data_IF_702803435611
#
_entry.id   IF_702803435611
#
_cell.length_a   1.000
_cell.length_b   1.000
_cell.length_c   1.000
_cell.angle_alpha   90.00
_cell.angle_beta   90.00
_cell.angle_gamma   90.00
#
_symmetry.space_group_name_H-M   'P 1'
#
loop_
_entity.id
_entity.type
_entity.pdbx_description
1 polymer ?
#
# COMPACT_ATOMS: atom_id res chain seq x y z
N UNK A 1 9.00 5.26 -0.52
CA UNK A 1 8.66 5.46 1.09
C UNK A 1 7.77 6.87 0.92
N UNK A 2 6.50 6.84 1.51
CA UNK A 2 5.90 7.70 1.30
C UNK A 2 5.66 8.94 2.66
N UNK A 3 5.75 10.00 2.94
CA UNK A 3 5.91 11.11 3.71
C UNK A 3 4.61 11.17 4.20
N UNK A 4 3.49 11.28 4.00
CA UNK A 4 1.92 11.78 5.05
C UNK A 4 0.72 10.57 4.15
N UNK A 5 -0.26 10.87 4.89
CA UNK A 5 -1.75 10.36 4.73
C UNK A 5 -1.69 10.58 3.19
N UNK A 6 -1.39 11.73 2.48
CA UNK A 6 -1.93 12.63 1.34
C UNK A 6 -1.86 11.72 0.61
N UNK A 7 -0.27 11.78 0.40
CA UNK A 7 0.63 10.75 -0.61
C UNK A 7 0.37 9.33 -0.54
N UNK A 8 -0.24 8.81 0.42
CA UNK A 8 -0.37 6.75 0.61
C UNK A 8 -1.87 7.18 -0.10
N UNK A 9 -2.86 7.96 0.31
CA UNK A 9 -4.14 7.98 -0.78
C UNK A 9 -3.89 8.35 -2.17
N UNK A 10 -3.19 9.33 -2.25
CA UNK A 10 -3.11 9.84 -4.17
C UNK A 10 -2.16 8.63 -4.63
N UNK A 11 -1.75 8.08 -3.61
CA UNK A 11 -0.81 6.39 -4.50
C UNK A 11 -1.70 5.27 -4.52
N UNK A 12 -2.56 4.97 -4.20
CA UNK A 12 -3.55 4.20 -3.82
C UNK A 12 -4.06 4.48 -4.87
N UNK A 13 -5.25 5.54 -4.99
CA UNK A 13 -5.98 6.13 -6.00
C UNK A 13 -5.22 5.43 -7.77
N UNK A 14 -3.56 6.17 -7.82
CA UNK A 14 -3.46 5.97 -9.07
C UNK A 14 -3.25 4.35 -9.37
N UNK A 15 -2.76 3.49 -8.13
CA UNK A 15 -2.28 2.09 -8.45
C UNK A 15 -4.07 1.36 -8.60
N UNK A 16 -4.88 2.17 -8.12
CA UNK A 16 -6.33 1.40 -7.96
C UNK A 16 -6.61 1.69 -10.07
N UNK A 17 -6.54 2.79 -10.03
CA UNK A 17 -6.76 3.24 -11.56
C UNK A 17 -5.82 2.08 -12.57
N UNK A 18 -4.52 2.48 -12.13
CA UNK A 18 -3.92 1.47 -13.38
C UNK A 18 -4.43 -0.13 -13.44
N UNK A 19 -4.34 -0.59 -11.80
CA UNK A 19 -4.79 -2.10 -12.15
C UNK A 19 -6.35 -2.02 -13.13
N UNK A 20 -7.24 -1.36 -12.43
CA UNK A 20 -8.61 -1.53 -13.48
C UNK A 20 -8.38 -1.03 -14.53
N UNK A 21 -7.53 -0.39 -15.48
CA UNK A 21 -7.49 0.07 -16.53
C UNK A 21 -6.57 -1.43 -17.34
N UNK A 22 -5.91 -2.17 -16.41
CA UNK A 22 -5.26 -3.59 -17.35
C UNK A 22 -6.47 -4.84 -17.49
N UNK A 23 -7.72 -4.57 -16.22
CA UNK A 23 -8.92 -5.83 -16.25
C UNK A 23 -8.25 -7.13 -15.57
N UNK A 24 -7.20 -6.97 -14.54
CA UNK A 24 -6.49 -8.18 -14.15
C UNK A 24 -7.50 -7.93 -12.12
N UNK A 25 -8.16 -7.18 -12.39
CA UNK A 25 -8.43 -7.35 -10.98
C UNK A 25 -9.79 -6.32 -11.07
N UNK A 26 -11.11 -6.34 -10.17
CA UNK A 26 -12.07 -4.97 -9.61
C UNK A 26 -11.36 -4.25 -8.86
N UNK A 27 -10.89 -3.90 -8.00
CA UNK A 27 -9.51 -3.35 -7.03
C UNK A 27 -10.54 -3.02 -6.10
N UNK A 28 -11.44 -3.79 -5.21
CA UNK A 28 -11.90 -3.36 -4.10
C UNK A 28 -11.90 -4.08 -2.85
N UNK A 29 -11.27 -2.79 -1.75
CA UNK A 29 -10.42 -3.54 -0.51
C UNK A 29 -12.38 -3.80 0.46
N UNK A 30 -13.46 -3.75 0.06
CA UNK A 30 -14.69 -3.96 0.76
C UNK A 30 -14.55 -5.99 0.88
N UNK A 31 -15.02 -6.18 -1.11
CA UNK A 31 -14.55 -7.78 -1.13
C UNK A 31 -13.13 -8.85 -1.19
N UNK A 32 -12.28 -7.78 -0.56
CA UNK A 32 -11.02 -8.15 -0.53
C UNK A 32 -10.14 -8.31 -1.70
N UNK A 33 -10.45 -7.97 -2.85
CA UNK A 33 -9.55 -7.86 -4.05
C UNK A 33 -8.28 -7.35 -4.15
N UNK A 34 -8.61 -5.97 -3.18
CA UNK A 34 -7.08 -5.49 -2.81
C UNK A 34 -7.50 -5.10 -1.30
N UNK A 35 -5.89 -5.43 -1.04
CA UNK A 35 -5.55 -5.22 0.51
C UNK A 35 -4.31 -4.29 0.30
N UNK A 36 -4.74 -3.60 1.85
CA UNK A 36 -3.65 -2.54 2.34
C UNK A 36 -3.53 -2.81 3.68
N UNK A 37 -2.04 -3.55 3.87
CA UNK A 37 -1.62 -2.68 5.34
C UNK A 37 -0.72 -1.42 5.69
N UNK A 38 -0.70 -1.03 6.31
CA UNK A 38 0.03 0.25 6.17
C UNK A 38 1.25 0.18 7.69
N UNK A 39 2.39 0.11 6.81
CA UNK A 39 3.67 0.50 7.79
C UNK A 39 4.23 1.47 8.40
N UNK A 40 4.04 2.35 9.60
CA UNK A 40 4.17 3.87 10.17
C UNK A 40 5.28 3.61 10.88
N UNK A 41 6.22 4.81 10.92
CA UNK A 41 7.69 5.18 11.85
C UNK A 41 7.56 6.42 11.97
N UNK A 42 7.87 7.13 12.63
CA UNK A 42 8.07 8.50 12.97
C UNK A 42 9.80 8.67 13.12
N UNK A 43 10.30 9.86 12.90
CA UNK A 43 11.70 10.23 12.85
C UNK A 43 11.91 11.80 13.03
N UNK A 44 13.25 12.06 13.65
CA UNK A 44 13.29 13.68 13.78
C UNK A 44 13.57 13.68 12.65
N UNK A 45 13.49 15.39 12.65
CA UNK A 45 13.67 15.93 10.87
C UNK A 45 14.91 15.81 10.73
N UNK A 46 15.40 15.75 9.45
CA UNK A 46 16.95 15.29 9.35
C UNK A 46 17.50 14.93 10.03
N UNK A 47 17.14 13.50 10.15
CA UNK A 47 17.87 12.52 10.99
C UNK A 47 17.66 11.03 9.57
N UNK A 48 18.67 10.09 9.69
CA UNK A 48 18.64 9.16 8.37
C UNK A 48 18.11 7.70 8.74
N UNK A 49 17.62 7.60 10.44
CA UNK A 49 17.53 6.91 11.27
C UNK A 49 16.12 6.39 11.38
N UNK A 50 15.48 5.38 10.75
CA UNK A 50 13.95 5.58 10.72
C UNK A 50 13.44 5.21 12.80
N UNK A 51 12.76 5.70 12.81
CA UNK A 51 11.90 4.88 14.32
C UNK A 51 11.54 3.39 13.82
N UNK A 52 11.27 3.02 14.98
CA UNK A 52 10.36 1.93 15.06
C UNK A 52 9.27 1.82 14.35
N UNK A 53 8.69 0.95 13.92
CA UNK A 53 7.95 0.18 12.92
C UNK A 53 6.62 0.03 13.41
N UNK A 54 5.68 -0.20 13.46
CA UNK A 54 3.79 -0.11 13.71
C UNK A 54 3.75 -0.42 12.38
N UNK A 55 2.70 -1.80 12.44
CA UNK A 55 2.17 -2.52 11.01
C UNK A 55 0.45 -2.26 11.77
N UNK A 56 0.00 -1.31 11.07
CA UNK A 56 -1.55 -1.31 10.98
C UNK A 56 -2.39 -2.37 9.78
N UNK A 57 -3.25 -2.51 9.92
CA UNK A 57 -4.43 -3.73 9.69
C UNK A 57 -5.80 -3.03 9.88
N UNK A 58 -6.58 -3.74 9.01
CA UNK A 58 -7.50 -3.73 9.49
C UNK A 58 -8.46 -2.49 8.43
N UNK A 59 -7.70 -1.95 7.25
CA UNK A 59 -7.85 -0.79 6.48
C UNK A 59 -8.74 -1.48 5.41
N UNK A 60 -10.22 -0.86 5.60
CA UNK A 60 -10.95 -1.42 4.53
C UNK A 60 -11.48 -0.03 3.35
N UNK A 61 -10.76 0.83 3.25
CA UNK A 61 -11.21 1.75 2.31
C UNK A 61 -9.65 2.89 1.97
N UNK A 62 -9.19 3.52 1.41
CA UNK A 62 -8.39 4.49 0.95
C UNK A 62 -8.10 5.50 2.30
N UNK A 63 -9.54 6.01 2.59
CA UNK A 63 -9.67 6.81 3.59
C UNK A 63 -8.98 6.83 4.99
N UNK A 64 -9.69 4.84 4.91
CA UNK A 64 -9.24 4.54 6.34
C UNK A 64 -7.75 4.51 6.17
N UNK A 65 -7.30 4.18 5.29
CA UNK A 65 -5.74 4.09 5.31
C UNK A 65 -5.56 5.68 5.51
N UNK A 66 -5.77 6.72 4.78
CA UNK A 66 -5.12 7.83 5.40
C UNK A 66 -5.14 8.47 6.99
N UNK A 67 -6.58 8.21 7.04
CA UNK A 67 -6.94 8.37 8.96
C UNK A 67 -6.07 7.52 9.80
N UNK A 68 -5.42 6.66 9.68
CA UNK A 68 -5.19 5.55 10.45
C UNK A 68 -3.73 5.84 10.19
N UNK A 69 -2.80 6.32 9.24
CA UNK A 69 -1.57 6.90 9.17
C UNK A 69 -1.47 8.40 10.30
N UNK A 70 -2.47 8.87 9.88
CA UNK A 70 -2.82 10.32 10.86
C UNK A 70 -3.08 10.37 11.82
N UNK A 71 -3.39 9.10 12.37
CA UNK A 71 -3.65 9.15 14.26
C UNK A 71 -2.62 8.22 14.31
N UNK A 72 -1.33 7.39 13.76
CA UNK A 72 -0.62 6.49 14.04
C UNK A 72 0.26 7.51 14.34
N UNK A 73 0.81 8.10 13.72
CA UNK A 73 1.57 9.72 13.34
C UNK A 73 1.56 10.24 15.11
N UNK A 74 0.63 10.24 15.16
CA UNK A 74 0.04 11.95 16.25
C UNK A 74 0.53 10.26 17.42
N UNK A 75 -0.49 9.58 17.84
CA UNK A 75 0.44 8.48 18.37
C UNK A 75 1.63 8.22 18.97
N UNK A 76 2.58 8.04 17.79
CA UNK A 76 3.62 7.87 18.38
C UNK A 76 4.58 9.40 18.15
N UNK A 77 4.38 10.19 17.81
CA UNK A 77 5.04 11.50 18.18
C UNK A 77 4.45 11.79 19.76
N UNK A 78 3.30 11.73 20.37
CA UNK A 78 3.12 12.36 21.94
C UNK A 78 3.57 10.79 22.77
N UNK A 79 3.57 9.32 22.45
CA UNK A 79 4.56 9.12 22.96
C UNK A 79 5.68 9.07 23.29
N UNK A 80 6.70 9.48 22.19
CA UNK A 80 7.87 9.82 22.25
C UNK A 80 8.60 11.18 22.70
N UNK A 81 7.64 12.32 22.56
CA UNK A 81 7.44 14.03 23.17
C UNK A 81 7.37 13.15 24.88
N UNK A 82 6.43 12.53 25.32
CA UNK A 82 6.41 12.29 26.96
C UNK A 82 7.51 11.00 27.41
N UNK A 83 8.89 10.92 26.60
CA UNK A 83 9.83 10.12 27.00
C UNK A 83 9.14 8.34 26.98
N UNK A 84 8.34 8.01 26.15
CA UNK A 84 8.06 6.52 26.11
C UNK A 84 8.55 6.45 24.45
N UNK A 85 8.67 5.26 24.63
CA UNK A 85 8.91 4.26 23.36
C UNK A 85 8.21 3.53 22.28
N UNK A 86 8.45 3.71 20.87
CA UNK A 86 7.16 3.05 20.23
C UNK A 86 7.93 1.32 19.77
N UNK A 87 6.79 0.50 20.44
CA UNK A 87 7.32 -0.96 20.32
C UNK A 87 7.15 -1.74 18.98
N UNK A 88 7.82 -2.10 18.50
CA UNK A 88 7.17 -2.91 16.96
C UNK A 88 6.42 -4.00 17.59
N UNK A 89 5.19 -3.47 16.86
CA UNK A 89 4.11 -4.05 17.15
C UNK A 89 2.93 -4.37 16.12
N UNK A 90 1.84 -4.83 15.61
CA UNK A 90 0.83 -4.98 14.66
C UNK A 90 -0.48 -4.43 15.47
N UNK A 91 -1.14 -3.66 15.30
CA UNK A 91 -2.11 -3.06 15.36
C UNK A 91 -3.45 -3.09 14.74
N UNK A 92 -4.57 -3.05 14.61
CA UNK A 92 -5.74 -2.71 14.29
C UNK A 92 -6.79 -1.16 13.90
N UNK A 93 -6.68 -1.01 13.50
CA UNK A 93 -7.55 0.14 12.60
C UNK A 93 -9.21 -0.54 13.47
N UNK A 94 -9.61 0.74 14.36
CA UNK A 94 -11.13 0.47 14.31
C UNK A 94 -12.01 2.11 13.81
N UNK A 95 -12.75 1.34 12.91
CA UNK A 95 -13.11 2.69 11.60
C UNK A 95 -14.16 3.29 13.20
N UNK A 96 -15.08 2.81 13.90
CA UNK A 96 -16.03 3.46 14.45
C UNK A 96 -15.39 4.29 15.42
N UNK A 97 -13.97 3.96 16.06
CA UNK A 97 -13.88 5.29 17.15
C UNK A 97 -12.86 5.85 16.64
N UNK A 98 -12.55 5.02 15.62
CA UNK A 98 -11.23 5.96 14.97
C UNK A 98 -9.67 6.02 15.37
N UNK A 99 -9.32 5.01 16.23
CA UNK A 99 -8.53 4.66 16.65
C UNK A 99 -7.33 3.71 16.30
N UNK A 100 -6.30 3.29 16.97
CA UNK A 100 -5.68 1.88 16.45
C UNK A 100 -5.55 1.27 17.68
N UNK A 101 -6.20 0.01 17.76
CA UNK A 101 -5.93 -0.94 18.70
C UNK A 101 -4.41 -1.77 18.47
N UNK A 102 -3.47 -2.32 19.95
CA UNK A 102 -2.90 -3.39 20.09
C UNK A 102 -3.24 -4.88 19.38
N UNK A 103 -2.67 -5.11 18.50
CA UNK A 103 -3.19 -7.04 18.08
C UNK A 103 -2.35 -8.11 18.94
N UNK A 104 -1.06 -7.70 18.50
CA UNK A 104 -0.15 -8.55 18.61
C UNK A 104 0.93 -7.60 19.00
N UNK A 105 2.13 -8.17 20.23
CA UNK A 105 3.37 -7.85 19.74
C UNK A 105 4.26 -8.76 19.05
N UNK A 106 5.30 -7.84 18.17
CA UNK A 106 6.68 -8.59 17.06
C UNK A 106 7.70 -8.91 18.07
N UNK A 107 7.84 -9.67 18.82
CA UNK A 107 9.15 -9.83 19.65
C UNK A 107 10.21 -10.03 18.75
N UNK A 108 9.84 -11.11 17.83
CA UNK A 108 11.45 -11.57 16.85
C UNK A 108 10.77 -11.08 15.56
N UNK A 109 11.21 -10.46 14.21
CA UNK A 109 11.14 -9.85 13.27
C UNK A 109 10.88 -11.62 12.44
N UNK A 110 10.04 -12.36 11.81
CA UNK A 110 10.01 -13.64 11.33
C UNK A 110 10.65 -13.74 9.45
N UNK A 111 12.11 -14.11 9.80
CA UNK A 111 12.69 -14.14 8.56
C UNK A 111 11.28 -14.92 7.58
N UNK A 112 11.36 -13.97 6.76
CA UNK A 112 10.51 -14.42 5.39
C UNK A 112 11.35 -15.12 4.41
N UNK A 113 10.86 -16.22 4.23
CA UNK A 113 11.85 -16.69 3.28
C UNK A 113 10.94 -16.46 1.71
N UNK A 114 11.08 -15.61 0.83
CA UNK A 114 10.94 -15.09 -0.40
C UNK A 114 11.35 -16.31 -1.04
N UNK A 115 10.42 -17.05 -2.00
CA UNK A 115 11.27 -18.08 -2.38
C UNK A 115 9.93 -17.95 -3.65
N UNK A 116 9.98 -18.52 -5.11
CA UNK A 116 9.02 -18.40 -6.16
C UNK A 116 7.64 -19.47 -5.70
N UNK A 117 6.92 -18.37 -5.87
CA UNK A 117 5.57 -19.81 -5.47
C UNK A 117 5.77 -21.42 -6.34
N UNK A 118 5.70 -22.39 -5.96
CA UNK A 118 5.83 -23.24 -6.48
C UNK A 118 5.29 -23.70 -7.49
N UNK A 119 3.61 -23.38 -7.52
CA UNK A 119 2.57 -23.33 -8.50
C UNK A 119 2.31 -22.61 -9.83
N UNK A 120 3.41 -21.42 -10.06
CA UNK A 120 3.41 -20.44 -10.81
C UNK A 120 4.66 -21.02 -11.80
N UNK A 121 4.35 -20.93 -12.63
CA UNK A 121 5.37 -20.98 -13.83
C UNK A 121 6.35 -19.81 -14.15
N UNK A 122 7.49 -19.91 -14.41
CA UNK A 122 7.93 -18.44 -14.73
C UNK A 122 7.37 -17.81 -16.13
N UNK A 123 7.05 -16.74 -15.81
CA UNK A 123 6.39 -15.85 -16.89
C UNK A 123 8.38 -15.25 -17.66
N UNK A 124 8.20 -15.69 -18.89
CA UNK A 124 9.31 -14.71 -19.63
C UNK A 124 8.61 -14.24 -20.26
N UNK A 125 8.66 -12.80 -20.54
CA UNK A 125 8.37 -11.83 -21.87
C UNK A 125 9.40 -11.70 -22.74
N UNK A 126 9.78 -11.64 -24.09
CA UNK A 126 11.07 -11.32 -24.81
C UNK A 126 10.24 -9.23 -25.08
N UNK A 127 11.20 -9.00 -25.20
CA UNK A 127 11.22 -7.68 -25.75
C UNK A 127 10.41 -7.25 -26.97
N UNK A 128 10.70 -8.25 -27.92
CA UNK A 128 9.55 -8.74 -29.27
C UNK A 128 7.90 -8.26 -28.55
N UNK A 129 7.69 -9.16 -28.02
CA UNK A 129 6.36 -9.30 -27.61
C UNK A 129 5.74 -8.45 -26.40
N UNK A 130 6.72 -7.17 -26.19
CA UNK A 130 6.40 -5.85 -25.29
C UNK A 130 6.18 -4.72 -26.49
N UNK A 131 7.05 -5.28 -27.43
CA UNK A 131 6.64 -3.86 -28.54
C UNK A 131 5.46 -4.24 -29.56
N UNK A 132 5.39 -5.56 -29.60
CA UNK A 132 3.65 -6.38 -30.50
C UNK A 132 2.55 -5.85 -29.46
N UNK A 133 3.00 -5.83 -28.36
CA UNK A 133 1.72 -5.34 -27.43
C UNK A 133 1.10 -4.14 -27.54
N UNK A 134 2.17 -3.32 -27.61
CA UNK A 134 2.46 -1.37 -27.96
C UNK A 134 2.06 -1.11 -28.75
N UNK A 135 2.16 -2.25 -30.18
CA UNK A 135 1.72 -1.52 -31.64
C UNK A 135 0.15 -1.81 -31.73
N UNK A 136 -0.33 -3.44 -31.04
CA UNK A 136 -1.50 -3.18 -31.31
C UNK A 136 -2.44 -2.49 -30.29
N UNK A 137 -2.05 -1.96 -29.07
CA UNK A 137 -2.91 -1.02 -28.71
C UNK A 137 -2.80 0.83 -28.95
N UNK A 138 -1.67 1.02 -29.59
CA UNK A 138 -1.77 2.01 -30.37
C UNK A 138 -3.15 2.01 -32.23
N UNK A 139 -2.62 0.84 -32.57
CA UNK A 139 -3.33 0.91 -33.49
C UNK A 139 -4.97 0.77 -33.43
N UNK A 140 -5.79 0.17 -32.00
CA UNK A 140 -6.82 0.51 -31.42
C UNK A 140 -7.14 1.46 -31.08
N UNK A 141 -6.43 2.58 -30.49
CA UNK A 141 -6.16 3.96 -30.28
C UNK A 141 -6.61 4.60 -31.31
N UNK A 142 -6.22 4.42 -32.65
CA UNK A 142 -6.31 4.99 -33.88
C UNK A 142 -7.61 4.61 -34.54
N UNK A 143 -7.67 3.43 -34.49
CA UNK A 143 -9.17 3.17 -35.17
C UNK A 143 -10.45 3.67 -34.41
N UNK A 144 -9.82 3.82 -33.11
CA UNK A 144 -11.17 4.11 -31.66
C UNK A 144 -11.20 6.14 -32.92
N UNK A 145 -10.31 6.54 -32.44
CA UNK A 145 -10.51 8.02 -32.80
C UNK A 145 -10.76 7.96 -34.61
N UNK A 146 -10.86 7.37 -35.28
CA UNK A 146 -11.07 7.50 -36.64
C UNK A 146 -13.02 7.00 -36.84
N UNK A 147 -13.45 6.65 -35.59
CA UNK A 147 -15.06 6.30 -35.36
C UNK A 147 -15.75 7.44 -34.76
N UNK A 148 -15.30 8.42 -34.61
CA UNK A 148 -15.59 9.42 -33.63
C UNK A 148 -15.88 10.65 -34.42
N UNK A 149 -14.90 10.62 -35.65
CA UNK A 149 -15.33 11.97 -36.93
C UNK A 149 -16.37 11.22 -38.11
#
# INVERSE_FOLDING_TARGET
DMRNSEEAYEYLNTLKNIIKYTKVSDVSMETGSLRCDANISVMEKGSKIFGTRVEVKNLNSFKAVARAIDYEIARQIELIENGGKVDQETRLWDEENQITRVMRSKEEAMDYRYFNEPDLLKLVISDEEIEEIKQKELDKKIKNNKKME
#
